data_IF_227979978224
#
_entry.id   IF_227979978224
#
_cell.length_a   1.000
_cell.length_b   1.000
_cell.length_c   1.000
_cell.angle_alpha   90.00
_cell.angle_beta   90.00
_cell.angle_gamma   90.00
#
_symmetry.space_group_name_H-M   'P 1'
#
loop_
_entity.id
_entity.type
_entity.pdbx_description
1 polymer ?
#
# COMPACT_ATOMS: atom_id res chain seq x y z
N UNK A 1 14.69 -38.41 47.12
CA UNK A 1 14.45 -37.13 46.92
C UNK A 1 15.42 -36.92 45.53
N UNK A 2 16.73 -36.95 45.19
CA UNK A 2 17.31 -36.71 43.92
C UNK A 2 16.71 -37.02 42.79
N UNK A 3 16.41 -38.55 42.67
CA UNK A 3 16.20 -39.17 41.85
C UNK A 3 14.72 -38.08 41.30
N UNK A 4 13.91 -37.73 41.98
CA UNK A 4 12.27 -37.03 41.89
C UNK A 4 12.63 -35.97 41.06
N UNK A 5 14.27 -35.24 41.47
CA UNK A 5 14.11 -33.77 40.99
C UNK A 5 14.35 -34.37 39.63
N UNK A 6 15.65 -35.14 38.96
CA UNK A 6 16.05 -35.11 37.70
C UNK A 6 15.06 -35.95 36.91
N UNK A 7 13.73 -36.18 37.71
CA UNK A 7 12.55 -36.75 36.61
C UNK A 7 11.77 -35.51 35.94
N UNK A 8 11.83 -34.25 36.70
CA UNK A 8 10.92 -33.07 36.64
C UNK A 8 11.79 -32.24 35.24
N UNK A 9 13.13 -32.69 35.62
CA UNK A 9 13.59 -31.12 35.04
C UNK A 9 13.68 -32.57 32.75
N UNK A 10 13.54 -33.76 32.94
CA UNK A 10 13.54 -34.19 31.93
C UNK A 10 11.85 -34.10 31.08
N UNK A 11 10.70 -34.06 31.77
CA UNK A 11 9.70 -33.59 31.49
C UNK A 11 9.74 -32.21 30.96
N UNK A 12 10.16 -31.48 31.30
CA UNK A 12 10.03 -29.72 30.96
C UNK A 12 10.89 -30.12 29.34
N UNK A 13 11.59 -30.69 29.31
CA UNK A 13 12.42 -30.44 28.02
C UNK A 13 11.66 -31.55 26.40
N UNK A 14 10.27 -32.11 26.76
CA UNK A 14 9.59 -32.61 25.97
C UNK A 14 8.67 -32.04 25.22
N UNK A 15 8.35 -30.81 26.34
CA UNK A 15 6.64 -30.19 25.90
C UNK A 15 7.54 -28.58 24.97
N UNK A 16 8.81 -28.96 24.04
CA UNK A 16 8.89 -27.93 23.22
C UNK A 16 7.87 -28.08 22.22
N UNK A 17 7.33 -26.74 22.35
CA UNK A 17 5.39 -27.22 21.39
C UNK A 17 6.37 -26.65 19.88
N UNK A 18 6.01 -27.85 19.18
CA UNK A 18 6.59 -28.08 17.84
C UNK A 18 5.30 -27.41 17.50
N UNK A 19 4.93 -25.92 17.13
CA UNK A 19 3.94 -24.97 16.78
C UNK A 19 4.59 -24.75 15.34
N UNK A 20 3.82 -26.46 14.51
CA UNK A 20 3.98 -25.87 12.82
C UNK A 20 2.85 -25.05 12.17
N UNK A 21 3.31 -23.91 12.57
CA UNK A 21 3.30 -22.65 11.59
C UNK A 21 3.01 -22.49 10.19
N UNK A 22 1.85 -23.20 10.02
CA UNK A 22 1.37 -23.98 8.04
C UNK A 22 1.45 -22.22 7.90
N UNK A 23 2.81 -21.49 7.07
CA UNK A 23 2.78 -20.53 6.67
C UNK A 23 1.74 -20.55 5.15
N UNK A 24 0.56 -20.06 5.64
CA UNK A 24 -1.05 -19.82 4.58
C UNK A 24 0.12 -18.67 3.28
N UNK A 25 0.29 -18.84 2.27
CA UNK A 25 0.30 -17.51 1.07
C UNK A 25 -0.96 -16.55 1.76
N UNK A 26 -0.55 -15.60 1.71
CA UNK A 26 -1.91 -14.44 1.93
C UNK A 26 -2.46 -14.09 0.39
N UNK A 27 -3.44 -14.61 -0.33
CA UNK A 27 -3.45 -14.12 -1.66
C UNK A 27 -4.72 -13.16 -1.46
N UNK A 28 -5.06 -12.96 -0.49
CA UNK A 28 -5.77 -11.44 -0.08
C UNK A 28 -4.63 -10.18 -0.12
N UNK A 29 -3.62 -10.49 -0.44
CA UNK A 29 -2.20 -8.84 -0.06
C UNK A 29 -2.05 -8.92 -1.46
N UNK A 30 -2.33 -9.20 -2.57
CA UNK A 30 -1.80 -9.09 -3.50
C UNK A 30 -3.22 -8.57 -4.36
N UNK A 31 -2.20 -6.98 -4.68
CA UNK A 31 -3.48 -6.19 -5.92
C UNK A 31 -3.12 -6.63 -7.22
N UNK A 32 -4.02 -7.32 -7.96
CA UNK A 32 -4.02 -7.26 -9.03
C UNK A 32 -3.99 -5.90 -10.04
N UNK A 33 -2.51 -5.50 -10.42
CA UNK A 33 -2.49 -4.02 -10.56
C UNK A 33 -2.83 -3.93 -12.44
N UNK A 34 -3.22 -4.91 -12.87
CA UNK A 34 -4.06 -4.98 -14.61
C UNK A 34 -2.71 -4.17 -15.51
N UNK A 35 -1.72 -4.47 -15.15
CA UNK A 35 -0.44 -4.11 -16.20
C UNK A 35 -0.25 -2.80 -15.93
N UNK A 36 -0.89 -2.10 -14.85
CA UNK A 36 -0.15 -0.85 -14.83
C UNK A 36 1.43 -0.43 -14.10
N UNK A 37 1.95 0.17 -14.34
CA UNK A 37 3.52 0.50 -13.49
C UNK A 37 3.76 1.14 -12.02
N UNK A 38 4.06 0.64 -11.49
CA UNK A 38 4.53 1.37 -10.10
C UNK A 38 5.50 2.43 -10.52
N UNK A 39 4.76 3.67 -10.04
CA UNK A 39 5.20 5.45 -9.89
C UNK A 39 6.20 5.57 -8.74
N UNK A 40 5.52 5.08 -7.34
CA UNK A 40 5.92 5.57 -6.01
C UNK A 40 5.88 5.00 -5.04
N UNK A 41 6.46 4.84 -3.88
CA UNK A 41 6.05 4.50 -2.94
C UNK A 41 6.19 4.97 -1.26
N UNK A 42 5.07 5.06 0.04
CA UNK A 42 4.92 5.56 0.73
C UNK A 42 4.92 4.76 2.11
N UNK A 43 5.85 5.19 2.82
CA UNK A 43 5.69 4.44 4.11
C UNK A 43 5.60 5.40 5.49
N UNK A 44 4.38 4.81 6.20
CA UNK A 44 3.61 5.48 7.24
C UNK A 44 3.64 4.72 8.05
N UNK A 45 4.62 4.82 9.25
CA UNK A 45 4.91 4.17 10.72
C UNK A 45 3.70 3.96 11.55
N UNK A 46 3.57 5.93 11.47
CA UNK A 46 2.36 6.40 12.33
C UNK A 46 1.00 5.91 12.18
N UNK A 47 0.82 5.47 10.66
CA UNK A 47 -0.48 5.00 10.82
C UNK A 47 -0.73 2.81 10.50
N UNK A 48 0.47 2.51 10.17
CA UNK A 48 1.42 1.29 10.26
C UNK A 48 0.36 0.78 9.01
N UNK A 49 0.85 1.81 7.83
CA UNK A 49 0.09 1.64 6.56
C UNK A 49 1.57 1.48 5.48
N UNK A 50 1.46 1.20 4.38
CA UNK A 50 2.19 1.24 3.41
C UNK A 50 1.16 1.41 1.75
N UNK A 51 1.79 2.56 1.03
CA UNK A 51 0.55 2.47 -0.38
C UNK A 51 1.82 2.62 -1.15
N UNK A 52 1.33 2.28 -2.35
CA UNK A 52 1.90 2.50 -3.64
C UNK A 52 1.00 2.84 -4.78
N UNK A 53 1.73 3.87 -5.73
CA UNK A 53 1.06 4.24 -6.58
C UNK A 53 1.61 3.63 -8.36
N UNK A 54 0.53 3.37 -8.76
CA UNK A 54 0.28 2.97 -9.92
C UNK A 54 -0.09 3.59 -10.49
N UNK A 55 0.22 3.91 -12.29
CA UNK A 55 -0.25 4.15 -13.28
C UNK A 55 -0.22 3.82 -14.49
N UNK A 56 -1.20 3.90 -15.51
CA UNK A 56 -0.85 3.34 -16.99
C UNK A 56 0.60 4.01 -17.90
N UNK A 57 0.87 3.84 -18.66
CA UNK A 57 1.96 4.64 -19.15
C UNK A 57 1.77 5.76 -19.41
N UNK A 58 0.89 6.36 -19.92
CA UNK A 58 1.21 7.78 -19.70
C UNK A 58 1.02 8.43 -18.75
N UNK A 59 0.69 8.10 -17.75
CA UNK A 59 0.78 8.69 -15.99
C UNK A 59 2.54 8.38 -15.65
N UNK A 60 2.75 7.26 -16.38
CA UNK A 60 4.60 7.06 -15.58
C UNK A 60 5.26 7.63 -16.32
N UNK A 61 4.69 8.26 -17.55
CA UNK A 61 5.81 8.71 -18.41
C UNK A 61 5.40 10.05 -18.31
N UNK A 62 4.40 10.84 -17.82
CA UNK A 62 4.43 12.44 -17.23
C UNK A 62 5.20 12.64 -15.65
N UNK A 63 4.77 11.25 -14.96
CA UNK A 63 5.41 11.07 -13.43
C UNK A 63 7.27 11.52 -13.65
N UNK A 64 7.66 10.75 -14.67
CA UNK A 64 9.28 10.89 -15.14
C UNK A 64 9.69 11.74 -15.63
N UNK A 65 8.88 13.25 -16.14
CA UNK A 65 9.75 14.37 -16.23
C UNK A 65 10.06 15.59 -15.83
N UNK A 66 11.10 15.93 -15.79
CA UNK A 66 11.31 16.81 -14.98
C UNK A 66 10.29 18.24 -14.85
N UNK A 67 9.84 18.80 -13.98
CA UNK A 67 8.74 19.72 -13.70
C UNK A 67 9.41 20.96 -12.49
N UNK A 68 9.24 22.42 -13.11
CA UNK A 68 9.11 23.02 -12.05
C UNK A 68 8.37 22.95 -10.65
N UNK A 69 9.11 22.84 -9.62
CA UNK A 69 8.60 22.80 -8.00
C UNK A 69 7.26 23.55 -7.97
N UNK A 70 7.14 24.72 -8.53
CA UNK A 70 5.84 25.65 -8.51
C UNK A 70 5.24 25.39 -9.15
N UNK A 71 4.43 24.52 -10.28
CA UNK A 71 3.72 24.16 -11.13
C UNK A 71 2.72 23.06 -10.81
N UNK A 72 1.83 23.32 -10.54
CA UNK A 72 0.82 22.38 -10.00
C UNK A 72 0.92 21.29 -11.24
N UNK A 73 1.24 19.82 -11.33
CA UNK A 73 0.74 19.12 -12.03
C UNK A 73 -1.17 18.81 -12.46
N UNK A 74 -1.42 19.64 -13.97
CA UNK A 74 -3.12 19.05 -14.18
C UNK A 74 -2.86 17.86 -15.20
N UNK A 75 -3.64 17.01 -14.54
CA UNK A 75 -3.53 15.43 -15.40
C UNK A 75 -3.51 15.31 -16.88
N UNK A 76 -3.40 14.90 -17.59
CA UNK A 76 -3.31 14.45 -19.12
C UNK A 76 -4.84 14.08 -19.70
N UNK A 77 -5.44 14.13 -20.26
CA UNK A 77 -6.43 13.01 -20.64
C UNK A 77 -5.88 11.72 -21.12
N UNK A 78 -6.39 10.29 -20.91
CA UNK A 78 -6.21 9.22 -20.66
C UNK A 78 -5.41 8.42 -19.65
N UNK A 79 -4.43 9.60 -18.70
CA UNK A 79 -3.89 8.95 -17.47
C UNK A 79 -5.16 7.83 -16.88
N UNK A 80 -4.65 7.08 -15.82
CA UNK A 80 -4.88 6.64 -14.96
C UNK A 80 -4.18 6.65 -13.74
N UNK A 81 -4.50 6.74 -12.81
CA UNK A 81 -3.85 6.47 -11.41
C UNK A 81 -4.25 5.25 -10.56
N UNK A 82 -3.81 4.34 -9.71
CA UNK A 82 -4.64 4.04 -8.70
C UNK A 82 -3.26 3.93 -7.63
N UNK A 83 -3.89 4.81 -6.54
CA UNK A 83 -3.27 4.31 -4.88
C UNK A 83 -3.80 2.95 -4.01
N UNK A 84 -2.89 2.54 -4.26
CA UNK A 84 -3.34 1.42 -3.69
C UNK A 84 -2.60 1.57 -2.09
N UNK A 85 -3.69 1.43 -0.69
CA UNK A 85 -2.76 1.50 0.76
C UNK A 85 -3.16 0.19 1.20
N UNK A 86 -2.35 -0.67 2.08
CA UNK A 86 -2.14 -1.99 2.93
C UNK A 86 -2.14 -1.32 4.11
N UNK A 87 -2.62 -2.09 5.09
CA UNK A 87 -2.42 -2.25 6.54
C UNK A 87 -0.56 -2.71 6.52
N UNK A 88 -0.23 -2.72 7.93
CA UNK A 88 1.08 -3.44 7.36
C UNK A 88 1.48 -4.31 8.63
N UNK A 89 1.82 -5.79 8.55
CA UNK A 89 1.93 -6.83 9.32
C UNK A 89 3.03 -7.50 9.52
N UNK A 90 3.22 -7.79 10.71
CA UNK A 90 4.75 -8.08 10.92
C UNK A 90 4.95 -9.56 10.19
N UNK A 91 6.65 -9.96 9.66
CA UNK A 91 6.47 -10.71 8.59
C UNK A 91 6.94 -12.28 9.62
N UNK A 92 6.51 -13.14 9.30
CA UNK A 92 6.75 -14.47 10.45
C UNK A 92 7.28 -14.68 9.91
N UNK A 93 8.67 -14.60 9.21
CA UNK A 93 9.63 -15.42 9.22
C UNK A 93 11.01 -14.38 8.94
N UNK A 94 10.65 -13.22 9.34
CA UNK A 94 11.99 -11.96 9.52
C UNK A 94 11.64 -11.12 10.51
N UNK A 95 11.91 -11.35 11.89
CA UNK A 95 12.26 -10.27 12.72
C UNK A 95 12.08 -9.25 12.63
N UNK A 96 11.73 -8.02 13.13
CA UNK A 96 11.71 -6.81 12.72
C UNK A 96 11.41 -6.25 11.04
N UNK A 97 10.67 -7.25 10.67
CA UNK A 97 10.08 -6.63 9.40
C UNK A 97 8.82 -6.76 9.49
N UNK A 98 8.40 -5.72 8.38
CA UNK A 98 6.90 -6.24 8.24
C UNK A 98 6.51 -6.12 6.68
N UNK A 99 5.71 -7.05 6.26
CA UNK A 99 4.81 -7.15 5.00
C UNK A 99 3.47 -6.49 4.87
N UNK A 100 3.37 -6.40 3.62
CA UNK A 100 1.70 -5.75 3.34
C UNK A 100 0.78 -7.09 4.20
N UNK A 101 -0.38 -6.58 4.84
CA UNK A 101 -1.48 -7.09 5.25
C UNK A 101 -2.38 -6.59 3.73
N UNK A 102 -3.57 -6.72 4.66
CA UNK A 102 -4.87 -6.43 3.94
C UNK A 102 -4.87 -5.38 2.97
N UNK A 103 -5.34 -4.93 1.81
CA UNK A 103 -5.79 -3.98 0.80
C UNK A 103 -6.68 -3.32 2.24
N UNK A 104 -6.07 -1.71 2.43
CA UNK A 104 -7.36 -0.95 2.96
C UNK A 104 -8.26 0.02 2.09
N UNK A 105 -7.66 0.31 1.15
CA UNK A 105 -8.02 1.22 0.19
C UNK A 105 -7.34 1.44 -1.25
N UNK A 106 -8.23 1.57 -2.47
CA UNK A 106 -7.91 1.79 -3.30
C UNK A 106 -8.35 3.30 -3.93
N UNK A 107 -7.59 3.91 -4.47
CA UNK A 107 -7.62 5.19 -5.16
C UNK A 107 -7.55 5.46 -6.35
N UNK A 108 -8.38 5.08 -7.56
CA UNK A 108 -8.40 5.65 -8.43
C UNK A 108 -8.44 6.62 -9.48
N UNK A 109 -7.86 7.39 -9.85
CA UNK A 109 -8.18 9.00 -10.67
C UNK A 109 -8.13 8.41 -12.18
N UNK A 110 -9.25 8.88 -12.86
CA UNK A 110 -8.74 8.73 -14.56
C UNK A 110 -8.83 10.19 -15.08
N UNK A 111 -8.32 10.60 -16.21
CA UNK A 111 -8.26 11.47 -16.64
C UNK A 111 -8.90 11.16 -18.22
N UNK A 112 -10.05 11.77 -18.25
CA UNK A 112 -10.84 12.61 -19.22
C UNK A 112 -10.92 13.37 -20.61
N UNK A 113 -11.29 13.84 -21.77
CA UNK A 113 -11.17 14.36 -22.30
C UNK A 113 -12.49 15.53 -21.81
N UNK A 114 -12.50 16.78 -21.44
CA UNK A 114 -13.56 17.41 -21.26
C UNK A 114 -13.47 18.61 -22.35
N UNK A 115 -15.19 19.55 -21.98
CA UNK A 115 -15.29 20.75 -22.97
C UNK A 115 -14.20 21.58 -22.83
N UNK A 116 -13.74 21.71 -21.61
CA UNK A 116 -13.26 23.32 -21.37
C UNK A 116 -11.95 22.82 -20.50
N UNK A 117 -11.31 21.82 -20.71
CA UNK A 117 -10.28 21.01 -20.26
C UNK A 117 -10.07 19.51 -20.13
N UNK A 118 -9.25 19.18 -19.27
CA UNK A 118 -9.21 17.43 -18.75
C UNK A 118 -10.55 17.42 -17.81
N UNK A 119 -11.27 16.73 -17.79
CA UNK A 119 -11.92 16.14 -16.51
C UNK A 119 -11.65 15.26 -15.64
N UNK A 120 -11.31 15.17 -14.49
CA UNK A 120 -11.10 14.53 -13.59
C UNK A 120 -12.09 13.64 -12.56
N UNK A 121 -12.19 11.84 -12.84
CA UNK A 121 -12.92 11.31 -12.46
C UNK A 121 -11.80 10.97 -11.20
N UNK A 122 -13.01 11.05 -9.76
CA UNK A 122 -12.00 10.18 -8.48
C UNK A 122 -13.17 9.02 -7.95
N UNK A 123 -12.50 7.96 -7.66
CA UNK A 123 -13.36 6.91 -6.96
C UNK A 123 -12.47 6.25 -6.03
N UNK A 124 -12.89 6.06 -4.65
CA UNK A 124 -11.74 5.49 -3.40
C UNK A 124 -12.80 4.27 -2.68
N UNK A 125 -12.52 2.63 -2.97
CA UNK A 125 -13.13 1.72 -2.86
C UNK A 125 -12.24 1.57 -1.33
N UNK A 126 -12.95 1.67 -0.26
CA UNK A 126 -12.51 0.91 0.81
C UNK A 126 -12.99 -0.16 1.56
N UNK A 127 -12.04 -1.28 1.62
CA UNK A 127 -12.19 -2.64 2.38
C UNK A 127 -12.38 -2.95 3.55
N UNK A 128 -12.15 -1.74 4.31
CA UNK A 128 -12.18 -1.90 5.90
C UNK A 128 -13.57 -0.73 6.49
N UNK A 129 -14.27 -0.77 5.95
CA UNK A 129 -15.16 0.27 6.80
C UNK A 129 -15.01 0.60 8.05
N UNK A 130 -14.31 1.63 8.42
CA UNK A 130 -14.10 2.51 9.51
C UNK A 130 -14.11 3.53 8.56
N UNK A 131 -14.95 4.62 8.72
CA UNK A 131 -15.04 6.02 8.51
C UNK A 131 -14.78 6.79 9.44
N UNK A 132 -13.66 7.22 9.23
CA UNK A 132 -12.55 7.72 10.49
C UNK A 132 -13.76 9.33 10.03
N UNK A 133 -14.51 9.20 11.44
CA UNK A 133 -15.27 10.81 11.08
C UNK A 133 -14.25 11.65 10.94
N UNK A 134 -12.84 11.68 11.09
CA UNK A 134 -12.00 13.07 10.83
C UNK A 134 -11.26 13.25 9.77
N UNK A 135 -11.25 12.17 8.61
CA UNK A 135 -10.39 12.10 7.32
C UNK A 135 -10.93 12.85 6.24
N UNK A 136 -11.50 14.09 7.00
CA UNK A 136 -12.34 14.97 6.11
C UNK A 136 -10.82 15.65 4.96
N UNK A 137 -9.96 14.87 4.08
CA UNK A 137 -9.30 15.49 3.05
C UNK A 137 -10.38 15.35 1.50
N UNK A 138 -10.88 16.71 1.10
CA UNK A 138 -11.48 17.08 -0.05
C UNK A 138 -11.06 16.18 -0.94
N UNK A 139 -11.71 15.15 -2.00
CA UNK A 139 -10.82 14.93 -3.34
C UNK A 139 -10.82 15.49 -4.25
N UNK A 140 -10.46 16.98 -3.75
CA UNK A 140 -8.96 17.66 -4.50
C UNK A 140 -8.01 17.81 -4.35
N UNK A 141 -7.84 17.52 -2.90
CA UNK A 141 -6.25 17.53 -1.62
C UNK A 141 -5.79 15.96 -2.17
N UNK A 142 -6.56 14.74 -2.17
CA UNK A 142 -6.34 14.02 -2.74
C UNK A 142 -5.58 13.72 -4.01
N UNK A 143 -6.65 14.30 -5.36
CA UNK A 143 -6.19 14.22 -6.78
C UNK A 143 -4.39 14.75 -6.88
N UNK A 144 -4.90 15.96 -6.05
CA UNK A 144 -3.63 16.75 -5.90
C UNK A 144 -2.70 15.99 -5.33
N UNK A 145 -2.85 15.52 -4.45
CA UNK A 145 -1.46 14.67 -3.86
C UNK A 145 -1.15 13.58 -4.69
N UNK A 146 -1.91 13.02 -5.76
CA UNK A 146 -1.48 12.04 -6.43
C UNK A 146 -0.72 12.41 -7.71
N UNK A 147 -1.21 13.78 -8.25
CA UNK A 147 -0.80 13.91 -9.88
C UNK A 147 0.56 15.03 -8.86
N UNK A 148 0.85 14.97 -7.67
CA UNK A 148 2.10 15.72 -7.30
C UNK A 148 3.15 14.44 -7.18
N UNK A 149 2.77 13.60 -7.13
CA UNK A 149 3.93 12.00 -7.26
C UNK A 149 4.81 12.22 -8.93
N UNK A 150 5.67 11.83 -8.29
CA UNK A 150 7.10 11.69 -9.23
C UNK A 150 7.61 10.26 -9.50
N UNK A 151 7.58 9.82 -10.54
CA UNK A 151 8.37 8.55 -10.57
C UNK A 151 9.52 8.07 -9.76
N UNK A 152 9.25 7.44 -8.48
CA UNK A 152 10.99 7.25 -7.99
C UNK A 152 11.86 6.60 -8.91
N UNK A 153 13.64 7.18 -8.79
CA UNK A 153 13.91 5.90 -9.60
C UNK A 153 14.65 5.28 -8.73
N UNK A 154 14.97 3.86 -8.50
CA UNK A 154 15.56 3.10 -7.91
C UNK A 154 16.78 2.87 -8.40
N UNK A 155 18.44 2.78 -8.09
CA UNK A 155 19.10 3.09 -7.91
C UNK A 155 19.90 1.63 -8.73
#
# INVERSE_FOLDING_TARGET
MKSLIALIFATIALDACHDSRKLAPNPETIFDDHGLHVITSFHNDRTRTIAVLYGNDDALANAGKERDAHTPRVGTPGEVFKLVTWDLKQNPLWFGSNINGNVQSVETVTVSAGESGPAIDYAKDDSSQKKDENAVLSNAERISFIFAQRASVFP
#
